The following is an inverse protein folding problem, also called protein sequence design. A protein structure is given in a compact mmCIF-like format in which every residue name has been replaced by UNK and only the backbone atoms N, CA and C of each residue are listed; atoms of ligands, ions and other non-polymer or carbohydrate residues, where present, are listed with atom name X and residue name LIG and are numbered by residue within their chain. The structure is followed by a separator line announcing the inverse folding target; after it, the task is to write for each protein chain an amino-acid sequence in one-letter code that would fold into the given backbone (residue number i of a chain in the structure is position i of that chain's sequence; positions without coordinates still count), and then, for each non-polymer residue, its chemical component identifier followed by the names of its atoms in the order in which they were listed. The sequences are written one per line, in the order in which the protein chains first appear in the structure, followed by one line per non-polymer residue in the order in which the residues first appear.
data_IF_598224081337
#
_entry.id   IF_598224081337
#
_cell.length_a   1.000
_cell.length_b   1.000
_cell.length_c   1.000
_cell.angle_alpha   90.00
_cell.angle_beta   90.00
_cell.angle_gamma   90.00
#
_symmetry.space_group_name_H-M   'P 1'
#
loop_
_entity.id
_entity.type
_entity.pdbx_description
1 polymer ?
#
# COMPACT_ATOMS: atom_id res chain seq x y z
N UNK A 1 -31.77 19.10 5.35
CA UNK A 1 -33.27 17.76 4.47
C UNK A 1 -32.67 16.52 3.90
N UNK A 2 -33.20 15.78 4.53
CA UNK A 2 -32.80 14.26 4.12
C UNK A 2 -33.28 14.33 2.65
N UNK A 3 -32.32 13.94 1.83
CA UNK A 3 -32.52 13.13 0.59
C UNK A 3 -33.37 12.16 0.44
N UNK A 4 -34.53 12.34 0.25
CA UNK A 4 -35.32 11.06 0.08
C UNK A 4 -35.11 10.39 -1.26
N UNK A 5 -34.07 9.27 -0.68
CA UNK A 5 -34.23 8.26 -1.71
C UNK A 5 -35.13 7.88 -2.54
N UNK A 6 -34.84 8.30 -3.80
CA UNK A 6 -36.31 7.76 -4.71
C UNK A 6 -36.46 6.35 -4.96
N UNK A 7 -37.33 5.67 -4.46
CA UNK A 7 -37.21 4.17 -4.51
C UNK A 7 -36.77 3.33 -5.49
N UNK A 8 -36.00 2.04 -5.54
CA UNK A 8 -35.23 1.50 -6.64
C UNK A 8 -35.98 1.21 -8.08
N UNK A 9 -35.73 1.64 -9.22
CA UNK A 9 -36.10 1.63 -10.28
C UNK A 9 -35.71 -0.57 -10.45
N UNK A 10 -36.78 -1.27 -10.74
CA UNK A 10 -36.67 -2.41 -11.32
C UNK A 10 -37.35 -2.60 -13.08
N UNK A 11 -36.37 -2.58 -14.02
CA UNK A 11 -36.88 -3.27 -14.80
C UNK A 11 -37.61 -4.55 -15.18
N UNK A 12 -39.03 -4.82 -15.77
CA UNK A 12 -38.96 -6.21 -16.08
C UNK A 12 -39.66 -6.54 -17.75
N UNK A 13 -39.19 -7.69 -18.09
CA UNK A 13 -39.07 -7.83 -19.28
C UNK A 13 -39.61 -9.31 -19.75
N UNK A 14 -40.69 -9.71 -19.89
CA UNK A 14 -41.71 -10.69 -20.53
C UNK A 14 -42.76 -9.89 -21.89
N UNK A 15 -42.97 -10.80 -22.16
CA UNK A 15 -44.14 -10.91 -23.76
C UNK A 15 -45.34 -10.90 -23.33
N UNK A 16 -45.61 -11.35 -22.33
CA UNK A 16 -46.85 -12.15 -21.58
C UNK A 16 -47.50 -10.39 -20.66
N UNK A 17 -48.64 -9.29 -20.83
CA UNK A 17 -48.91 -8.73 -20.58
C UNK A 17 -49.60 -8.76 -19.16
N UNK A 18 -50.06 -10.31 -18.90
CA UNK A 18 -50.49 -10.68 -17.64
C UNK A 18 -49.39 -11.12 -16.10
N UNK A 19 -48.01 -11.42 -17.48
CA UNK A 19 -46.93 -11.43 -16.56
C UNK A 19 -46.35 -10.25 -15.83
N UNK A 20 -46.24 -9.25 -16.59
CA UNK A 20 -45.48 -7.99 -16.27
C UNK A 20 -46.47 -7.19 -15.23
N UNK A 21 -48.03 -7.50 -15.41
CA UNK A 21 -48.94 -6.83 -14.20
C UNK A 21 -48.70 -7.44 -13.26
N UNK A 22 -48.79 -9.13 -12.85
CA UNK A 22 -47.77 -9.49 -11.80
C UNK A 22 -47.19 -9.32 -10.88
N UNK A 23 -45.54 -9.42 -11.79
CA UNK A 23 -44.64 -8.32 -11.43
C UNK A 23 -44.65 -6.88 -10.86
N UNK A 24 -45.36 -6.64 -11.34
CA UNK A 24 -45.58 -4.86 -11.41
C UNK A 24 -46.26 -4.68 -9.90
N UNK A 25 -47.47 -5.27 -9.66
CA UNK A 25 -48.43 -5.18 -8.45
C UNK A 25 -47.74 -5.73 -7.33
N UNK A 26 -47.03 -7.07 -7.20
CA UNK A 26 -45.76 -7.50 -6.76
C UNK A 26 -44.79 -6.40 -5.74
N UNK A 27 -44.06 -6.17 -7.09
CA UNK A 27 -42.84 -5.01 -6.98
C UNK A 27 -43.34 -3.34 -6.46
N UNK A 28 -44.28 -3.25 -6.82
CA UNK A 28 -44.99 -1.84 -6.15
C UNK A 28 -45.40 -2.06 -4.71
N UNK A 29 -46.37 -3.24 -4.51
CA UNK A 29 -46.56 -4.12 -2.93
C UNK A 29 -45.33 -3.29 -2.40
N UNK A 30 -44.40 -3.91 -2.43
CA UNK A 30 -42.97 -4.13 -1.99
C UNK A 30 -42.50 -2.12 -1.96
N UNK A 31 -42.81 -1.54 -2.59
CA UNK A 31 -42.16 -0.25 -2.42
C UNK A 31 -41.15 0.25 -3.67
N UNK A 32 -41.16 -0.87 -4.86
CA UNK A 32 -40.46 -0.39 -5.61
C UNK A 32 -41.21 -0.20 -7.14
N UNK A 33 -40.15 0.91 -7.87
CA UNK A 33 -40.97 1.61 -9.17
C UNK A 33 -40.48 0.79 -10.35
N UNK A 34 -41.25 0.39 -11.11
CA UNK A 34 -41.09 -0.34 -12.27
C UNK A 34 -41.28 0.27 -13.65
N UNK A 35 -40.34 -0.76 -14.65
CA UNK A 35 -40.99 -0.32 -16.01
C UNK A 35 -40.46 -1.58 -16.34
N UNK A 36 -41.33 -1.49 -17.79
CA UNK A 36 -41.49 -3.18 -18.78
C UNK A 36 -40.89 -2.65 -20.26
N UNK A 37 -40.57 -4.00 -20.43
CA UNK A 37 -40.10 -4.01 -21.39
C UNK A 37 -40.90 -5.82 -22.21
N UNK A 38 -41.56 -5.54 -23.53
CA UNK A 38 -42.05 -6.45 -23.90
C UNK A 38 -41.64 -7.66 -24.84
N UNK A 39 -40.22 -7.19 -25.31
CA UNK A 39 -39.38 -7.80 -25.86
C UNK A 39 -37.49 -7.77 -25.30
N UNK A 40 -37.03 -8.67 -26.30
CA UNK A 40 -35.57 -8.38 -26.38
C UNK A 40 -34.75 -7.09 -26.13
N UNK A 41 -34.91 -6.89 -27.38
CA UNK A 41 -34.16 -5.16 -27.92
C UNK A 41 -35.01 -4.02 -27.21
N UNK A 42 -36.08 -4.19 -26.80
CA UNK A 42 -36.64 -2.96 -26.18
C UNK A 42 -35.92 -3.52 -24.44
N UNK A 43 -35.87 -4.54 -23.82
CA UNK A 43 -35.22 -4.65 -22.77
C UNK A 43 -34.14 -4.57 -22.63
N UNK A 44 -32.87 -3.86 -24.18
CA UNK A 44 -31.59 -3.83 -23.67
C UNK A 44 -31.71 -2.29 -23.85
N UNK A 45 -32.54 -2.01 -24.72
CA UNK A 45 -32.66 0.09 -24.78
C UNK A 45 -32.83 0.54 -23.91
N UNK A 46 -34.12 -0.33 -23.25
CA UNK A 46 -34.88 0.52 -21.15
C UNK A 46 -33.63 0.40 -20.37
N UNK A 47 -32.78 -0.91 -21.00
CA UNK A 47 -31.72 -1.01 -19.74
C UNK A 47 -30.85 0.07 -19.25
N UNK A 48 -30.45 0.47 -21.29
CA UNK A 48 -29.85 1.45 -20.73
C UNK A 48 -29.42 3.18 -20.58
N UNK A 49 -31.14 2.99 -21.44
CA UNK A 49 -31.74 4.64 -21.10
C UNK A 49 -32.07 5.35 -19.29
N UNK A 50 -32.97 3.68 -18.61
CA UNK A 50 -33.60 3.99 -17.47
C UNK A 50 -31.93 3.77 -16.17
N UNK A 51 -31.17 2.62 -16.36
CA UNK A 51 -30.05 2.68 -15.51
C UNK A 51 -30.71 2.00 -14.73
N UNK A 52 -31.48 0.50 -14.25
CA UNK A 52 -31.95 -0.09 -13.54
C UNK A 52 -31.43 0.04 -12.37
N UNK A 53 -31.61 -0.15 -11.58
CA UNK A 53 -31.33 -0.83 -10.07
C UNK A 53 -31.15 -2.77 -10.01
N UNK A 54 -32.39 -2.88 -10.71
CA UNK A 54 -32.10 -4.44 -11.22
C UNK A 54 -33.14 -4.78 -12.72
N UNK A 55 -32.64 -5.71 -12.85
CA UNK A 55 -33.50 -6.09 -14.25
C UNK A 55 -34.66 -7.79 -13.96
N UNK A 56 -35.24 -7.81 -14.09
CA UNK A 56 -35.79 -9.11 -14.30
C UNK A 56 -36.23 -9.46 -15.20
N UNK A 57 -36.12 -10.95 -16.02
CA UNK A 57 -36.00 -11.44 -17.35
C UNK A 57 -36.78 -12.39 -17.36
N UNK A 58 -37.83 -12.14 -18.49
CA UNK A 58 -38.00 -14.20 -19.20
C UNK A 58 -37.36 -14.18 -19.88
N UNK A 59 -36.85 -15.70 -19.51
CA UNK A 59 -36.23 -16.68 -20.63
C UNK A 59 -36.47 -16.26 -22.08
N UNK A 60 -38.05 -16.55 -22.02
CA UNK A 60 -38.42 -16.85 -23.07
C UNK A 60 -39.32 -15.47 -24.20
N UNK A 61 -38.65 -14.63 -24.72
CA UNK A 61 -39.80 -13.95 -25.46
C UNK A 61 -39.39 -13.29 -27.07
N UNK A 62 -40.05 -12.27 -28.09
CA UNK A 62 -39.69 -12.27 -28.56
C UNK A 62 -37.79 -11.74 -29.27
N UNK A 63 -37.28 -12.41 -29.83
CA UNK A 63 -35.74 -11.76 -30.07
C UNK A 63 -35.23 -10.93 -30.75
N UNK A 64 -36.39 -10.43 -31.57
CA UNK A 64 -36.56 -9.29 -33.02
C UNK A 64 -35.04 -9.43 -33.54
N UNK A 65 -33.95 -8.75 -33.63
CA UNK A 65 -33.08 -8.17 -34.46
C UNK A 65 -31.89 -8.65 -33.50
N UNK A 66 -32.19 -9.53 -32.50
CA UNK A 66 -30.82 -9.51 -31.14
C UNK A 66 -29.71 -11.21 -31.85
N UNK A 67 -30.68 -11.70 -32.97
CA UNK A 67 -29.93 -13.21 -33.75
C UNK A 67 -30.00 -14.09 -32.92
N UNK A 68 -30.84 -14.16 -32.26
CA UNK A 68 -30.84 -15.81 -31.19
C UNK A 68 -32.10 -16.30 -30.96
N UNK A 69 -32.79 -17.14 -31.02
CA UNK A 69 -33.74 -18.03 -30.76
C UNK A 69 -35.18 -17.66 -29.56
N UNK A 70 -36.57 -16.97 -30.00
CA UNK A 70 -36.99 -16.38 -29.21
C UNK A 70 -37.17 -17.00 -27.11
N UNK A 71 -36.74 -18.20 -27.08
CA UNK A 71 -36.49 -19.52 -26.03
C UNK A 71 -34.83 -19.09 -24.85
N UNK A 72 -34.42 -17.90 -25.80
CA UNK A 72 -32.97 -17.75 -25.14
C UNK A 72 -32.64 -16.14 -25.21
N UNK A 73 -33.42 -15.51 -25.45
CA UNK A 73 -33.66 -14.02 -25.72
C UNK A 73 -33.02 -13.63 -24.43
N UNK A 74 -33.73 -13.68 -23.23
CA UNK A 74 -33.37 -13.45 -21.83
C UNK A 74 -32.24 -13.90 -21.53
N UNK A 75 -31.55 -14.51 -22.07
CA UNK A 75 -30.16 -15.02 -21.88
C UNK A 75 -29.11 -13.93 -22.35
N UNK A 76 -29.39 -13.46 -24.01
CA UNK A 76 -28.81 -12.74 -24.45
C UNK A 76 -28.60 -11.35 -24.50
N UNK A 77 -30.11 -10.72 -23.85
CA UNK A 77 -30.49 -9.27 -23.03
C UNK A 77 -29.53 -9.31 -22.00
N UNK A 78 -29.33 -10.57 -21.16
CA UNK A 78 -28.04 -10.54 -19.92
C UNK A 78 -26.68 -10.51 -20.43
N UNK A 79 -26.37 -11.32 -21.36
CA UNK A 79 -25.24 -11.05 -22.12
C UNK A 79 -24.74 -9.33 -22.48
N UNK A 80 -25.71 -9.02 -22.85
CA UNK A 80 -25.42 -7.62 -23.91
C UNK A 80 -25.19 -6.62 -22.36
N UNK A 81 -26.26 -6.51 -21.39
CA UNK A 81 -26.02 -5.74 -20.07
C UNK A 81 -24.69 -5.97 -19.24
N UNK A 82 -24.16 -7.31 -19.55
CA UNK A 82 -22.99 -7.92 -18.49
C UNK A 82 -22.04 -7.37 -19.14
N UNK A 83 -21.62 -6.75 -20.67
CA UNK A 83 -20.89 -6.68 -21.76
C UNK A 83 -20.42 -5.17 -21.34
N UNK A 84 -21.21 -4.22 -21.02
CA UNK A 84 -21.19 -3.04 -21.25
C UNK A 84 -20.86 -2.31 -19.57
N UNK A 85 -19.66 -1.36 -19.31
CA UNK A 85 -19.12 -1.32 -17.97
C UNK A 85 -20.06 -0.61 -17.31
N UNK A 86 -21.31 0.04 -18.05
CA UNK A 86 -22.46 1.33 -17.36
C UNK A 86 -23.20 0.35 -16.46
N UNK A 87 -23.97 -1.02 -17.22
CA UNK A 87 -24.73 -1.61 -16.65
C UNK A 87 -24.28 -2.97 -16.24
N UNK A 88 -22.88 -3.64 -16.12
CA UNK A 88 -22.30 -4.68 -16.17
C UNK A 88 -22.98 -5.16 -14.70
N UNK A 89 -22.79 -4.36 -14.10
CA UNK A 89 -23.46 -4.14 -12.11
C UNK A 89 -24.34 -4.36 -11.54
N UNK A 90 -25.44 -3.88 -13.18
CA UNK A 90 -27.24 -4.16 -12.58
C UNK A 90 -27.18 -5.93 -12.51
N UNK A 91 -28.01 -6.29 -11.31
CA UNK A 91 -28.37 -7.86 -11.21
C UNK A 91 -29.57 -7.82 -11.92
N UNK A 92 -29.34 -9.17 -12.41
CA UNK A 92 -30.48 -9.94 -13.59
C UNK A 92 -30.73 -11.06 -12.34
N UNK A 93 -32.38 -11.04 -12.45
CA UNK A 93 -33.08 -12.59 -11.79
C UNK A 93 -33.91 -12.63 -12.98
N UNK A 94 -33.18 -14.02 -13.56
CA UNK A 94 -34.31 -14.75 -15.03
C UNK A 94 -35.51 -14.78 -14.01
N UNK A 95 -36.69 -15.01 -14.95
CA UNK A 95 -38.19 -15.23 -14.58
C UNK A 95 -38.00 -16.63 -15.62
N UNK A 96 -38.41 -17.89 -15.31
CA UNK A 96 -38.70 -19.19 -16.29
C UNK A 96 -39.81 -20.11 -15.98
N UNK A 97 -40.49 -20.69 -16.64
CA UNK A 97 -41.36 -21.96 -16.37
C UNK A 97 -40.68 -23.22 -16.11
N UNK A 98 -38.96 -23.19 -17.02
CA UNK A 98 -38.58 -24.01 -17.13
C UNK A 98 -37.60 -24.71 -15.73
N UNK A 99 -37.50 -26.07 -15.21
CA UNK A 99 -36.93 -26.57 -13.91
C UNK A 99 -35.95 -27.33 -14.70
N UNK A 100 -35.48 -27.09 -15.98
CA UNK A 100 -34.20 -27.62 -16.45
C UNK A 100 -33.25 -26.71 -15.86
N UNK A 101 -32.40 -28.49 -15.52
CA UNK A 101 -30.62 -27.70 -15.00
C UNK A 101 -30.38 -27.08 -16.28
N UNK A 102 -30.46 -27.19 -17.94
CA UNK A 102 -29.43 -26.86 -18.98
C UNK A 102 -29.70 -25.10 -18.96
N UNK A 103 -30.77 -24.65 -18.68
CA UNK A 103 -31.11 -23.26 -19.01
C UNK A 103 -30.83 -22.42 -17.65
N UNK A 104 -30.64 -23.47 -16.46
CA UNK A 104 -29.91 -22.69 -15.43
C UNK A 104 -28.42 -22.40 -15.53
N UNK A 105 -27.46 -23.48 -16.32
CA UNK A 105 -26.33 -23.39 -16.50
C UNK A 105 -25.90 -22.34 -17.65
N UNK A 106 -26.68 -22.07 -18.43
CA UNK A 106 -27.10 -21.18 -19.60
C UNK A 106 -27.23 -19.75 -18.95
N UNK A 107 -28.10 -19.56 -18.01
CA UNK A 107 -28.36 -18.47 -17.13
C UNK A 107 -27.07 -18.04 -16.63
N UNK A 108 -26.46 -19.04 -15.89
CA UNK A 108 -25.08 -18.13 -15.06
C UNK A 108 -24.24 -17.80 -16.38
N UNK A 109 -23.88 -19.02 -17.51
CA UNK A 109 -22.69 -18.19 -18.07
C UNK A 109 -22.97 -16.78 -18.83
N UNK A 110 -24.58 -16.64 -18.87
CA UNK A 110 -24.48 -15.02 -19.18
C UNK A 110 -24.35 -13.93 -18.84
N UNK A 111 -24.64 -14.40 -16.93
CA UNK A 111 -24.05 -13.58 -16.10
C UNK A 111 -25.08 -13.51 -15.49
N UNK A 112 -25.97 -14.16 -15.06
CA UNK A 112 -27.06 -13.73 -14.47
C UNK A 112 -27.00 -14.29 -13.06
N UNK A 113 -27.59 -13.37 -12.18
CA UNK A 113 -27.34 -13.49 -10.44
C UNK A 113 -28.07 -14.19 -10.32
N UNK A 114 -29.71 -14.38 -10.58
CA UNK A 114 -30.46 -15.37 -9.76
C UNK A 114 -31.54 -16.02 -10.65
N UNK A 115 -32.33 -16.77 -10.12
CA UNK A 115 -33.47 -17.06 -11.11
C UNK A 115 -34.90 -17.36 -10.12
N UNK A 116 -35.73 -17.10 -10.84
CA UNK A 116 -37.54 -17.22 -10.34
C UNK A 116 -38.02 -17.87 -10.82
N UNK A 117 -38.43 -19.22 -10.63
CA UNK A 117 -39.63 -20.20 -11.16
C UNK A 117 -40.82 -19.84 -11.24
N UNK A 118 -41.58 -20.00 -12.94
CA UNK A 118 -43.35 -19.39 -12.64
C UNK A 118 -43.77 -20.54 -12.15
N UNK A 119 -44.91 -20.76 -11.56
CA UNK A 119 -46.01 -19.45 -10.89
C UNK A 119 -44.65 -19.25 -9.70
N UNK A 120 -44.65 -18.10 -9.00
CA UNK A 120 -43.37 -17.56 -8.06
C UNK A 120 -44.61 -16.97 -7.07
N UNK A 121 -43.92 -17.06 -6.31
CA UNK A 121 -44.41 -16.39 -4.64
C UNK A 121 -44.13 -15.02 -4.56
N UNK A 122 -45.07 -14.34 -3.96
CA UNK A 122 -44.34 -12.82 -3.88
C UNK A 122 -43.35 -12.34 -3.19
N UNK A 123 -43.42 -13.02 -1.47
CA UNK A 123 -42.27 -13.35 -0.40
C UNK A 123 -41.22 -14.04 -0.97
N UNK A 124 -40.46 -14.60 -1.93
CA UNK A 124 -39.97 -14.97 -2.22
C UNK A 124 -39.29 -14.38 -3.21
N UNK A 125 -39.80 -13.68 -4.55
CA UNK A 125 -39.54 -12.77 -4.90
C UNK A 125 -38.93 -11.39 -4.39
N UNK A 126 -39.57 -10.90 -3.35
CA UNK A 126 -39.12 -9.49 -2.78
C UNK A 126 -37.84 -10.22 -1.27
N UNK A 127 -37.65 -10.90 -1.47
CA UNK A 127 -36.22 -11.67 -0.51
C UNK A 127 -35.21 -11.46 -1.51
N UNK A 128 -35.78 -12.26 -3.01
CA UNK A 128 -34.42 -12.12 -3.71
C UNK A 128 -34.28 -10.75 -3.98
N UNK A 129 -35.10 -9.79 -4.85
CA UNK A 129 -34.83 -8.81 -5.31
C UNK A 129 -33.97 -8.20 -3.80
N UNK A 130 -34.33 -7.67 -2.50
CA UNK A 130 -33.99 -7.02 -1.53
C UNK A 130 -32.84 -7.80 -1.24
N UNK A 131 -32.15 -8.72 -1.39
CA UNK A 131 -30.89 -9.63 -1.75
C UNK A 131 -29.60 -9.33 -2.45
N UNK A 132 -30.41 -8.96 -3.80
CA UNK A 132 -29.42 -8.53 -4.76
C UNK A 132 -29.24 -6.80 -4.56
N UNK A 133 -30.17 -6.19 -4.68
CA UNK A 133 -29.95 -4.69 -4.42
C UNK A 133 -28.98 -4.11 -2.82
N UNK A 134 -29.60 -4.86 -1.83
CA UNK A 134 -28.32 -4.83 -0.89
C UNK A 134 -27.08 -5.43 -0.95
N UNK A 135 -26.61 -6.13 -2.15
CA UNK A 135 -25.50 -6.90 -2.36
C UNK A 135 -24.83 -5.43 -3.50
N UNK A 136 -25.25 -5.42 -3.96
CA UNK A 136 -25.21 -4.16 -5.17
C UNK A 136 -24.82 -3.16 -4.57
N UNK A 137 -25.73 -2.37 -3.54
CA UNK A 137 -25.57 -1.14 -2.62
C UNK A 137 -24.26 -1.32 -2.15
N UNK A 138 -24.04 -2.66 -1.12
CA UNK A 138 -22.68 -2.92 -0.44
C UNK A 138 -21.08 -2.94 -1.56
N UNK A 139 -21.60 -3.21 -2.38
CA UNK A 139 -20.27 -3.49 -3.59
C UNK A 139 -20.03 -2.02 -4.35
N UNK A 140 -21.22 -1.11 -4.31
CA UNK A 140 -20.85 0.07 -4.82
C UNK A 140 -20.42 1.19 -4.23
N UNK A 141 -20.98 0.94 -2.34
CA UNK A 141 -20.33 1.80 -1.51
C UNK A 141 -18.88 1.59 -1.32
N UNK A 142 -18.51 0.04 -1.20
CA UNK A 142 -16.87 -0.40 -0.85
C UNK A 142 -16.23 0.13 -2.59
N UNK A 143 -16.39 0.24 -3.87
CA UNK A 143 -16.24 0.82 -4.63
C UNK A 143 -15.91 2.30 -4.61
N UNK A 144 -16.69 2.84 -4.24
CA UNK A 144 -16.57 4.38 -4.11
C UNK A 144 -15.41 4.91 -2.93
N UNK A 145 -15.31 3.99 -1.48
CA UNK A 145 -14.69 4.30 -0.51
C UNK A 145 -13.27 3.74 -1.05
N UNK A 146 -13.07 2.73 -1.70
CA UNK A 146 -11.48 2.87 -2.26
C UNK A 146 -11.17 3.30 -3.22
N UNK A 147 -12.35 4.20 -4.07
CA UNK A 147 -11.94 5.35 -5.07
C UNK A 147 -11.27 6.27 -3.88
N UNK A 148 -11.96 6.86 -3.38
CA UNK A 148 -11.78 7.81 -2.27
C UNK A 148 -10.29 7.57 -1.59
N UNK A 149 -10.24 6.34 -0.71
CA UNK A 149 -8.86 6.23 -0.61
C UNK A 149 -7.65 6.60 -1.21
N UNK A 150 -7.36 5.48 -2.44
CA UNK A 150 -6.68 6.25 -3.43
C UNK A 150 -6.49 7.62 -3.47
N UNK A 151 -7.62 8.42 -4.22
CA UNK A 151 -7.18 9.88 -4.11
C UNK A 151 -7.29 10.47 -3.41
N UNK A 152 -6.98 9.98 -1.49
CA UNK A 152 -6.18 10.58 -0.66
C UNK A 152 -5.00 10.37 -0.78
N UNK A 153 -4.66 9.15 -0.89
CA UNK A 153 -3.02 8.56 -0.78
C UNK A 153 -2.02 9.06 -1.59
N UNK A 154 -3.09 9.35 -3.13
CA UNK A 154 -2.21 10.19 -3.67
C UNK A 154 -1.77 11.88 -4.16
N UNK A 155 -3.11 12.56 -3.17
CA UNK A 155 -2.78 13.84 -2.48
C UNK A 155 -2.00 14.06 -1.80
N UNK A 156 -2.12 13.00 -0.80
CA UNK A 156 -1.04 13.15 0.29
C UNK A 156 0.26 12.90 0.10
N UNK A 157 0.87 11.56 -1.16
CA UNK A 157 2.19 11.94 -1.79
C UNK A 157 2.65 12.93 -2.10
N UNK A 158 1.67 13.35 -3.52
CA UNK A 158 1.99 14.62 -4.25
C UNK A 158 2.25 15.79 -3.32
N UNK A 159 1.87 16.23 -1.68
CA UNK A 159 2.15 16.93 -1.09
C UNK A 159 3.12 16.65 -0.49
N UNK A 160 3.31 15.40 0.03
CA UNK A 160 5.39 15.21 0.75
C UNK A 160 6.38 15.41 -0.46
N UNK A 161 5.90 15.49 -1.77
CA UNK A 161 6.98 15.67 -2.70
C UNK A 161 7.52 16.93 -2.76
N UNK A 162 5.97 17.55 -2.83
CA UNK A 162 6.14 19.45 -2.90
C UNK A 162 6.82 20.10 -1.69
N UNK A 163 6.33 19.38 -0.34
CA UNK A 163 6.84 19.72 0.94
C UNK A 163 8.17 19.65 1.15
N UNK A 164 8.83 18.38 0.19
CA UNK A 164 10.41 17.97 0.57
C UNK A 164 10.92 19.18 -0.56
N UNK A 165 10.72 19.22 -1.79
CA UNK A 165 10.80 20.14 -2.46
C UNK A 165 11.20 21.34 -2.07
N UNK A 166 10.00 22.14 -1.20
CA UNK A 166 10.27 23.19 -1.21
C UNK A 166 11.48 23.82 0.34
N UNK A 167 11.27 22.73 1.23
CA UNK A 167 12.47 22.63 2.27
C UNK A 167 13.79 22.57 1.69
N UNK A 168 14.16 21.80 0.71
CA UNK A 168 15.37 21.72 0.10
C UNK A 168 15.64 22.59 -0.39
N UNK A 169 15.29 23.47 -1.12
CA UNK A 169 15.49 24.31 -1.54
C UNK A 169 16.49 25.81 -0.81
N UNK A 170 15.36 26.31 0.29
CA UNK A 170 15.92 27.49 1.22
C UNK A 170 16.86 26.94 2.22
N UNK A 171 16.81 25.07 2.41
CA UNK A 171 18.18 24.92 3.28
C UNK A 171 19.37 24.59 2.40
N UNK A 172 19.14 24.89 1.16
CA UNK A 172 20.75 24.28 0.71
C UNK A 172 21.50 25.67 0.24
N UNK A 173 20.10 27.42 0.38
CA UNK A 173 20.58 28.26 0.38
C UNK A 173 21.81 28.84 1.61
N UNK A 174 21.32 28.26 2.60
CA UNK A 174 21.54 28.36 4.12
C UNK A 174 22.62 27.80 4.22
N UNK A 175 22.74 26.18 4.30
CA UNK A 175 23.98 25.57 3.96
C UNK A 175 25.06 26.46 2.75
N UNK A 176 25.16 26.97 1.59
CA UNK A 176 25.81 27.61 0.96
C UNK A 176 26.38 28.67 1.58
N UNK A 177 25.07 30.02 2.09
CA UNK A 177 25.69 30.71 2.73
C UNK A 177 26.59 30.70 3.89
N UNK A 178 26.44 29.31 4.85
CA UNK A 178 27.16 29.37 6.19
C UNK A 178 28.76 28.75 5.58
N UNK A 179 28.79 28.30 4.64
CA UNK A 179 29.83 27.98 3.90
C UNK A 179 30.55 29.22 3.21
N UNK A 180 30.06 30.00 2.94
CA UNK A 180 30.91 31.36 2.07
C UNK A 180 31.24 32.22 3.31
N UNK A 181 30.71 32.25 4.88
CA UNK A 181 30.56 32.85 5.95
C UNK A 181 31.95 31.98 6.38
N UNK A 182 31.87 30.79 6.51
CA UNK A 182 33.46 30.03 7.20
C UNK A 182 34.63 30.12 6.47
N UNK A 183 34.44 30.15 4.91
CA UNK A 183 35.31 29.92 4.09
C UNK A 183 36.08 31.79 4.30
N UNK A 184 35.58 32.86 4.96
CA UNK A 184 35.94 34.12 5.39
C UNK A 184 35.46 35.14 3.92
N UNK A 185 35.37 34.76 2.82
CA UNK A 185 34.32 35.46 1.75
C UNK A 185 33.70 37.07 2.31
N UNK A 186 33.43 36.70 3.39
CA UNK A 186 33.00 38.23 4.13
C UNK A 186 33.40 38.64 4.77
N UNK A 187 35.15 38.52 4.97
CA UNK A 187 35.93 39.04 5.94
C UNK A 187 36.08 38.28 7.10
N UNK A 188 37.41 38.15 7.74
CA UNK A 188 37.99 37.08 9.06
C UNK A 188 37.12 37.03 10.03
N UNK A 189 36.55 35.91 10.41
CA UNK A 189 36.12 35.62 11.20
C UNK A 189 36.92 35.19 12.71
N UNK A 190 36.12 34.99 14.01
CA UNK A 190 36.54 34.56 15.06
C UNK A 190 36.85 32.90 15.14
N UNK A 191 37.77 32.29 15.91
CA UNK A 191 37.93 31.11 16.39
C UNK A 191 36.04 30.19 16.63
N UNK A 192 35.41 31.31 17.76
CA UNK A 192 34.32 30.93 18.34
C UNK A 192 32.99 31.14 17.02
N UNK A 193 33.30 32.12 16.36
CA UNK A 193 32.45 32.33 15.30
C UNK A 193 32.73 30.83 14.48
N UNK A 194 33.72 30.43 13.85
CA UNK A 194 33.70 29.28 12.78
C UNK A 194 33.43 28.09 13.70
N UNK A 195 33.72 27.72 15.24
CA UNK A 195 32.71 27.09 15.87
C UNK A 195 31.34 26.99 15.43
N UNK A 196 30.74 27.84 15.85
CA UNK A 196 29.45 28.35 15.95
C UNK A 196 29.05 27.69 14.11
N UNK A 197 29.43 28.40 13.41
CA UNK A 197 29.10 28.07 12.02
C UNK A 197 29.24 26.68 11.69
N UNK A 198 30.29 26.19 12.12
CA UNK A 198 30.03 24.71 11.61
C UNK A 198 29.27 24.03 12.67
N UNK A 199 29.09 24.09 13.94
CA UNK A 199 27.54 23.30 14.60
C UNK A 199 26.46 24.05 13.61
N UNK A 200 26.52 25.39 13.19
CA UNK A 200 24.99 25.15 12.49
C UNK A 200 24.97 24.32 11.45
N UNK A 201 26.03 24.46 10.31
CA UNK A 201 26.02 23.79 9.25
C UNK A 201 25.67 22.01 8.92
N UNK A 202 26.50 21.71 10.34
CA UNK A 202 25.96 20.49 10.89
C UNK A 202 24.48 20.04 11.05
N UNK A 203 23.81 20.43 11.31
CA UNK A 203 22.51 20.64 11.89
C UNK A 203 21.97 21.16 10.78
N UNK A 204 22.52 22.01 9.52
CA UNK A 204 21.61 22.11 8.49
C UNK A 204 21.34 20.77 7.36
N UNK A 205 23.11 20.05 7.42
CA UNK A 205 23.11 18.55 6.79
C UNK A 205 22.09 17.68 7.44
N UNK A 206 22.10 17.30 8.72
CA UNK A 206 21.55 16.59 9.44
C UNK A 206 19.78 16.75 8.80
N UNK A 207 19.18 18.21 9.01
CA UNK A 207 18.13 18.18 7.92
C UNK A 207 17.65 17.97 6.87
N UNK A 208 18.95 18.54 6.23
CA UNK A 208 19.13 18.04 4.40
C UNK A 208 18.86 16.70 4.35
N UNK A 209 19.12 15.99 5.05
CA UNK A 209 19.54 14.24 5.13
C UNK A 209 18.40 13.89 5.71
N UNK A 210 17.54 14.14 6.80
CA UNK A 210 16.08 13.80 7.41
C UNK A 210 14.79 13.91 6.63
N UNK A 211 15.21 15.10 5.58
CA UNK A 211 14.35 15.53 4.50
C UNK A 211 13.99 14.49 3.23
N UNK A 212 15.56 14.01 2.82
CA UNK A 212 15.76 12.72 1.53
C UNK A 212 15.39 11.40 1.96
N UNK A 213 15.54 11.45 3.96
CA UNK A 213 15.24 9.71 4.22
C UNK A 213 13.60 10.15 4.12
N UNK A 214 12.65 11.04 4.24
CA UNK A 214 11.56 11.41 4.45
C UNK A 214 10.77 11.33 2.79
N UNK A 215 11.29 11.28 1.71
CA UNK A 215 10.89 11.30 0.97
C UNK A 215 11.26 9.88 0.23
N UNK A 216 12.26 8.82 0.89
CA UNK A 216 12.37 7.87 0.38
C UNK A 216 11.37 6.98 0.96
N UNK A 217 11.59 7.05 2.14
CA UNK A 217 10.43 6.12 2.84
C UNK A 217 9.20 6.49 2.40
N UNK A 218 8.44 7.63 1.85
CA UNK A 218 7.60 7.91 1.06
C UNK A 218 7.68 7.33 -0.29
N UNK A 219 8.51 7.28 -0.95
CA UNK A 219 8.68 6.75 -2.55
C UNK A 219 8.40 5.05 -2.34
N UNK A 220 9.62 4.97 -1.19
CA UNK A 220 9.39 3.16 -1.33
C UNK A 220 7.71 2.36 -1.18
N UNK A 221 7.00 3.46 -0.36
CA UNK A 221 5.59 2.93 0.43
C UNK A 221 4.86 3.00 -1.20
N UNK A 222 4.97 4.37 -1.59
CA UNK A 222 3.96 4.42 -3.49
C UNK A 222 4.45 3.03 -4.49
N UNK A 223 5.99 3.13 -4.14
CA UNK A 223 6.10 2.72 -5.67
C UNK A 223 6.50 0.85 -5.64
N UNK A 224 6.74 0.47 -4.44
CA UNK A 224 7.53 -0.58 -4.04
C UNK A 224 9.09 -0.16 -4.18
N UNK A 225 9.92 -1.17 -3.66
CA UNK A 225 11.28 -0.98 -4.05
C UNK A 225 11.81 -1.50 -5.09
N UNK A 226 12.05 -1.12 -6.21
CA UNK A 226 13.01 -1.88 -7.35
C UNK A 226 13.80 -2.19 -6.87
N UNK A 227 15.07 -3.06 -6.96
CA UNK A 227 15.53 -3.49 -6.41
C UNK A 227 16.71 -3.97 -7.66
N UNK A 228 17.61 -3.20 -7.76
CA UNK A 228 19.26 -3.82 -8.65
C UNK A 228 20.11 -4.46 -7.59
N UNK A 229 19.74 -5.90 -7.49
CA UNK A 229 20.32 -6.74 -7.23
C UNK A 229 22.12 -7.38 -7.63
N UNK A 230 22.94 -6.85 -6.91
CA UNK A 230 24.10 -7.84 -7.17
C UNK A 230 24.75 -9.06 -6.41
N UNK A 231 25.21 -9.49 -6.71
CA UNK A 231 25.97 -10.82 -5.71
C UNK A 231 27.00 -10.14 -5.29
N UNK A 232 27.15 -10.32 -4.01
CA UNK A 232 28.29 -9.53 -2.86
C UNK A 232 28.88 -10.47 -2.15
N UNK A 233 30.52 -10.59 -1.59
CA UNK A 233 30.69 -11.20 -0.85
C UNK A 233 30.77 -10.51 0.74
N UNK A 234 30.49 -10.90 1.72
CA UNK A 234 30.33 -10.16 3.12
C UNK A 234 31.22 -9.61 3.24
N UNK A 235 32.46 -10.10 3.37
CA UNK A 235 33.90 -9.54 3.80
C UNK A 235 34.35 -8.38 3.00
N UNK A 236 34.15 -8.64 2.06
CA UNK A 236 34.62 -7.32 1.18
C UNK A 236 33.87 -6.66 1.07
N UNK A 237 32.24 -6.44 1.64
CA UNK A 237 31.20 -5.65 1.58
C UNK A 237 31.17 -4.73 3.50
N UNK A 238 31.74 -5.26 4.22
CA UNK A 238 32.11 -5.26 5.60
C UNK A 238 33.39 -4.32 5.24
N UNK A 239 34.51 -4.57 4.46
CA UNK A 239 35.66 -3.84 4.82
C UNK A 239 35.50 -2.48 3.91
N UNK A 240 35.10 -2.58 2.85
CA UNK A 240 34.60 -1.43 2.11
C UNK A 240 33.60 -0.21 2.97
N UNK A 241 32.55 -0.73 3.74
CA UNK A 241 32.03 0.01 4.52
C UNK A 241 32.42 0.54 5.37
N UNK A 242 33.77 0.06 6.37
CA UNK A 242 34.48 0.36 7.39
C UNK A 242 35.54 1.44 7.09
N UNK A 243 35.92 1.10 5.97
CA UNK A 243 36.84 1.66 5.50
C UNK A 243 36.71 3.54 4.92
N UNK A 244 35.08 3.54 4.35
CA UNK A 244 34.49 5.03 3.98
C UNK A 244 34.13 5.41 5.69
N UNK A 245 33.74 4.69 6.61
CA UNK A 245 33.99 5.28 7.67
C UNK A 245 34.58 5.57 8.91
N UNK A 246 36.39 4.66 8.35
CA UNK A 246 37.46 5.23 9.13
C UNK A 246 37.43 6.88 9.74
N UNK A 247 37.55 7.88 8.89
CA UNK A 247 38.06 8.97 9.05
C UNK A 247 36.59 9.38 10.40
N UNK A 248 35.86 8.88 10.20
CA UNK A 248 34.43 9.67 11.13
C UNK A 248 34.93 8.71 12.56
N UNK A 249 35.12 7.41 12.30
CA UNK A 249 35.50 6.80 13.94
C UNK A 249 36.80 7.38 14.31
N UNK A 250 37.48 7.91 13.41
CA UNK A 250 39.05 8.41 14.22
C UNK A 250 38.45 9.53 14.54
N UNK A 251 37.48 10.54 13.98
CA UNK A 251 37.53 11.53 14.73
C UNK A 251 36.76 11.70 15.86
N UNK A 252 35.80 10.91 16.26
CA UNK A 252 34.52 10.13 17.29
C UNK A 252 35.32 9.47 18.17
N UNK A 253 37.20 9.33 18.10
CA UNK A 253 37.51 8.11 19.34
C UNK A 253 36.80 6.77 19.29
N UNK A 254 36.45 6.40 18.40
CA UNK A 254 35.44 5.10 18.33
C UNK A 254 36.08 4.19 17.82
N UNK A 255 36.15 2.97 18.76
CA UNK A 255 37.06 1.49 18.71
C UNK A 255 35.99 0.80 17.70
N UNK A 256 36.21 0.26 16.50
CA UNK A 256 35.56 -0.83 15.83
C UNK A 256 36.65 -2.18 15.85
N UNK A 257 35.75 -2.72 15.92
CA UNK A 257 35.97 -4.41 15.73
C UNK A 257 35.38 -5.22 14.42
N UNK A 258 35.27 -5.81 13.40
CA UNK A 258 34.96 -6.55 12.73
C UNK A 258 35.36 -8.22 12.79
N UNK A 259 34.42 -9.31 12.53
CA UNK A 259 34.30 -10.61 13.11
C UNK A 259 33.12 -10.64 11.58
N UNK A 260 34.16 -11.34 10.37
CA UNK A 260 33.56 -11.95 9.52
C UNK A 260 33.89 -13.65 9.19
N UNK A 261 32.69 -14.38 9.96
CA UNK A 261 33.06 -15.63 9.72
C UNK A 261 33.36 -16.06 8.46
N UNK A 262 34.66 -17.10 8.08
CA UNK A 262 34.76 -17.67 6.87
C UNK A 262 34.08 -18.30 5.87
N UNK A 263 33.05 -18.90 6.48
CA UNK A 263 31.94 -19.49 6.31
C UNK A 263 31.10 -18.65 5.67
N UNK A 264 30.50 -17.75 5.77
CA UNK A 264 29.87 -16.38 5.32
C UNK A 264 29.41 -16.54 4.17
N UNK A 265 28.24 -16.86 3.44
CA UNK A 265 27.85 -17.23 1.88
C UNK A 265 27.53 -15.82 1.53
N UNK A 266 28.27 -15.67 0.22
CA UNK A 266 27.81 -14.83 -0.76
C UNK A 266 26.49 -14.38 -0.86
N UNK A 267 25.72 -13.28 -1.00
CA UNK A 267 24.59 -12.92 -1.20
C UNK A 267 24.29 -11.50 -2.07
N UNK A 268 22.79 -11.81 -2.79
CA UNK A 268 22.48 -11.01 -3.45
C UNK A 268 21.74 -9.71 -3.22
N UNK A 269 22.30 -8.60 -3.39
CA UNK A 269 21.86 -7.10 -2.39
C UNK A 269 21.73 -6.13 -3.93
N UNK A 270 21.10 -4.82 -3.35
CA UNK A 270 21.57 -3.47 -3.95
C UNK A 270 22.37 -2.73 -3.23
N UNK A 271 23.29 -3.17 -3.32
CA UNK A 271 24.60 -2.88 -3.02
C UNK A 271 24.36 -1.37 -2.12
N UNK A 272 23.82 -0.32 -3.40
CA UNK A 272 24.06 1.55 -2.84
C UNK A 272 22.95 1.21 -1.79
N UNK A 273 21.82 0.91 -1.67
CA UNK A 273 20.76 0.77 -0.36
C UNK A 273 21.16 -0.12 0.87
N UNK A 274 21.55 -1.11 0.62
CA UNK A 274 22.17 -1.31 1.80
C UNK A 274 23.21 -1.24 2.55
N UNK A 275 24.31 -0.69 1.65
CA UNK A 275 25.63 0.40 2.53
C UNK A 275 24.36 1.34 3.35
N UNK A 276 23.37 2.02 2.62
CA UNK A 276 22.76 2.94 3.62
C UNK A 276 22.16 2.44 4.77
N UNK A 277 21.97 1.49 4.72
CA UNK A 277 21.12 0.39 5.62
C UNK A 277 22.22 0.27 7.12
N UNK A 278 23.68 0.18 6.50
CA UNK A 278 24.87 -0.34 7.53
C UNK A 278 25.25 1.24 8.24
N UNK A 279 25.11 2.28 7.22
CA UNK A 279 25.30 3.28 7.66
C UNK A 279 24.48 4.02 8.70
N UNK A 280 23.17 3.78 8.14
CA UNK A 280 22.29 3.82 9.74
C UNK A 280 22.88 3.19 11.13
N UNK A 281 22.78 2.19 10.80
CA UNK A 281 23.31 1.48 11.90
C UNK A 281 24.34 2.06 12.55
N UNK A 282 25.20 2.03 12.11
CA UNK A 282 26.33 2.66 12.78
C UNK A 282 26.68 4.46 12.96
N UNK A 283 26.26 5.30 12.12
CA UNK A 283 25.45 6.13 12.77
C UNK A 283 24.58 6.21 14.43
N UNK A 284 23.55 5.44 14.56
CA UNK A 284 23.22 5.03 15.27
C UNK A 284 24.07 4.57 16.80
N UNK A 285 24.65 3.62 16.30
CA UNK A 285 26.17 3.37 17.56
C UNK A 285 26.65 4.17 17.95
N UNK A 286 27.27 5.29 16.75
CA UNK A 286 28.03 6.32 17.37
C UNK A 286 27.14 7.95 18.15
N UNK A 287 26.04 7.71 17.36
CA UNK A 287 25.14 8.38 18.09
C UNK A 287 24.65 8.55 19.59
N UNK A 288 24.38 7.05 20.22
CA UNK A 288 23.88 6.55 21.11
C UNK A 288 25.03 6.05 21.86
N UNK A 289 26.35 5.88 21.58
CA UNK A 289 27.30 5.41 22.73
C UNK A 289 27.65 6.23 23.40
N UNK A 290 28.11 6.26 24.41
CA UNK A 290 28.95 6.97 26.05
C UNK A 290 29.88 7.68 25.17
N UNK A 291 31.10 7.74 26.24
CA UNK A 291 32.44 8.52 26.10
C UNK A 291 33.55 7.66 25.79
N UNK A 292 33.33 6.31 25.68
CA UNK A 292 33.94 5.53 25.04
C UNK A 292 33.42 4.69 24.07
N UNK A 293 33.74 5.16 22.35
CA UNK A 293 32.54 4.14 21.82
C UNK A 293 32.93 3.01 21.32
N UNK A 294 32.57 1.86 21.95
CA UNK A 294 33.00 0.46 21.51
C UNK A 294 31.81 0.42 20.62
N UNK A 295 32.32 -0.50 19.23
CA UNK A 295 31.61 -0.84 18.31
C UNK A 295 31.56 -2.61 17.87
N UNK A 296 31.50 -2.96 17.42
CA UNK A 296 31.43 -4.63 17.02
C UNK A 296 30.62 -4.78 16.10
N UNK A 297 31.08 -5.29 14.62
CA UNK A 297 30.31 -5.36 13.34
C UNK A 297 30.89 -6.86 12.74
N UNK A 298 29.48 -7.97 12.81
CA UNK A 298 29.69 -9.56 13.03
C UNK A 298 28.96 -10.14 11.36
N UNK A 299 29.33 -11.00 10.95
CA UNK A 299 29.00 -11.52 9.71
C UNK A 299 29.00 -12.91 9.96
N UNK A 300 27.78 -13.93 9.87
CA UNK A 300 28.00 -15.48 9.92
C UNK A 300 26.81 -15.67 8.74
N UNK A 301 27.32 -17.19 8.83
CA UNK A 301 25.68 -17.99 7.98
C UNK A 301 24.78 -18.02 9.03
N UNK A 302 23.57 -17.97 8.27
CA UNK A 302 22.06 -17.96 9.01
C UNK A 302 21.31 -18.84 8.18
N UNK A 303 20.69 -19.42 8.76
CA UNK A 303 18.98 -20.46 7.43
C UNK A 303 19.17 -19.48 6.60
N UNK A 304 19.58 -20.08 5.27
CA UNK A 304 18.96 -19.40 4.00
C UNK A 304 19.57 -18.49 3.89
N UNK A 305 20.61 -18.01 4.35
CA UNK A 305 21.49 -16.56 3.75
C UNK A 305 22.59 -16.25 4.91
N UNK A 306 22.47 -14.94 4.89
CA UNK A 306 23.78 -14.30 5.68
C UNK A 306 23.25 -13.55 6.50
N UNK A 307 23.37 -13.26 8.33
CA UNK A 307 23.33 -12.82 9.75
C UNK A 307 24.70 -11.50 9.71
N UNK A 308 24.08 -10.18 9.57
CA UNK A 308 25.07 -8.91 10.02
C UNK A 308 24.27 -8.59 11.52
N UNK A 309 25.45 -8.37 12.32
CA UNK A 309 25.33 -7.88 13.24
C UNK A 309 25.95 -6.47 13.98
N UNK A 310 25.44 -5.37 14.17
CA UNK A 310 26.24 -4.71 14.61
C UNK A 310 25.88 -3.84 15.91
N UNK A 311 27.07 -4.56 16.94
CA UNK A 311 26.66 -4.00 18.34
C UNK A 311 27.54 -2.54 18.79
N UNK A 312 26.61 -1.93 19.62
CA UNK A 312 27.20 -0.25 20.39
C UNK A 312 26.97 -0.82 21.89
N UNK A 313 28.53 0.02 22.82
CA UNK A 313 27.88 -0.34 24.13
C UNK A 313 27.14 1.47 24.67
N UNK A 314 26.23 1.52 23.99
CA UNK A 314 25.35 2.08 24.01
C UNK A 314 24.40 2.24 25.74
N UNK A 315 23.54 3.34 26.14
CA UNK A 315 22.67 2.84 26.80
C UNK A 315 21.58 1.98 27.05
N UNK A 316 21.62 1.06 25.60
CA UNK A 316 20.56 0.17 25.79
C UNK A 316 19.35 0.60 25.44
N UNK A 317 17.94 -0.52 25.04
CA UNK A 317 16.98 -0.17 24.76
C UNK A 317 16.01 -0.89 25.53
N UNK A 318 14.95 -0.45 26.30
CA UNK A 318 14.46 -1.53 26.86
C UNK A 318 13.36 -1.99 26.01
N UNK A 319 13.04 -3.51 26.47
CA UNK A 319 12.42 -4.43 25.33
C UNK A 319 10.84 -3.88 24.47
N UNK A 320 10.14 -3.20 25.43
CA UNK A 320 8.96 -2.21 25.11
C UNK A 320 9.07 -1.40 23.86
N UNK A 321 10.16 -1.18 23.81
CA UNK A 321 10.95 -0.11 22.13
C UNK A 321 11.36 -0.90 20.98
N UNK A 322 11.98 -1.83 21.09
CA UNK A 322 12.12 -3.01 20.50
C UNK A 322 11.40 -3.19 18.92
N UNK A 323 9.50 -2.80 19.10
CA UNK A 323 9.03 -2.63 18.03
C UNK A 323 8.89 -1.64 16.94
N UNK A 324 8.98 -0.46 18.18
CA UNK A 324 8.29 0.82 18.24
C UNK A 324 9.73 1.93 17.32
N UNK A 325 11.00 1.53 17.38
CA UNK A 325 11.66 2.09 16.56
C UNK A 325 12.47 1.42 15.45
N UNK A 326 11.52 0.91 15.00
CA UNK A 326 11.36 0.29 13.73
C UNK A 326 10.33 1.10 12.74
N UNK A 327 9.42 1.82 13.42
CA UNK A 327 8.08 2.78 13.30
C UNK A 327 8.49 3.87 12.56
N UNK A 328 8.06 4.38 11.36
CA UNK A 328 8.11 6.10 11.34
C UNK A 328 7.85 6.93 12.53
N UNK A 329 9.20 7.94 13.05
CA UNK A 329 8.76 8.59 14.46
C UNK A 329 8.49 7.57 15.17
N UNK A 330 8.71 6.66 15.34
CA UNK A 330 8.60 5.64 16.74
C UNK A 330 9.17 6.06 17.81
N UNK A 331 9.88 6.85 17.86
CA UNK A 331 10.58 7.51 19.25
C UNK A 331 9.90 8.62 19.74
N UNK A 332 9.28 9.88 18.99
CA UNK A 332 8.35 10.44 19.19
C UNK A 332 7.36 10.12 20.39
N UNK A 333 6.75 8.89 20.17
CA UNK A 333 5.99 7.96 21.10
C UNK A 333 6.56 7.64 22.48
N UNK A 334 7.92 7.14 22.67
CA UNK A 334 8.81 6.34 23.48
C UNK A 334 9.29 7.40 24.79
N UNK A 335 8.61 8.49 24.92
CA UNK A 335 8.55 9.81 25.79
C UNK A 335 9.19 10.02 26.33
N UNK A 336 10.26 9.38 26.97
CA UNK A 336 11.20 9.35 28.32
C UNK A 336 12.85 8.97 27.69
N UNK A 337 12.88 8.84 26.76
CA UNK A 337 14.17 8.56 26.16
C UNK A 337 15.24 9.55 26.06
N UNK A 338 16.47 10.15 26.41
CA UNK A 338 17.13 10.89 26.50
C UNK A 338 17.11 11.62 25.01
N UNK A 339 16.99 13.16 24.88
CA UNK A 339 17.32 13.85 23.80
C UNK A 339 18.76 13.85 23.13
N UNK A 340 18.63 12.77 22.10
CA UNK A 340 19.73 12.40 21.36
C UNK A 340 19.03 12.92 20.00
N UNK A 341 19.79 13.24 19.31
CA UNK A 341 19.79 13.74 17.58
C UNK A 341 19.47 12.72 16.55
N UNK A 342 18.33 12.45 16.69
CA UNK A 342 18.00 11.38 15.52
C UNK A 342 16.57 11.72 15.01
N UNK A 343 16.66 11.14 13.68
CA UNK A 343 15.27 11.67 12.87
C UNK A 343 13.86 10.79 13.08
N UNK A 344 14.26 9.84 13.83
CA UNK A 344 13.31 8.39 13.71
C UNK A 344 13.20 7.87 12.44
N UNK A 345 13.38 8.36 11.41
CA UNK A 345 13.07 7.65 10.12
C UNK A 345 14.28 6.89 9.70
N UNK A 346 15.30 6.80 10.00
CA UNK A 346 16.50 5.92 9.59
C UNK A 346 16.51 4.23 10.03
N UNK A 347 15.46 4.16 11.19
CA UNK A 347 15.58 2.56 11.25
C UNK A 347 14.44 1.84 11.04
N UNK A 348 13.42 3.24 10.13
CA UNK A 348 12.50 2.90 9.41
C UNK A 348 12.57 2.27 8.19
N UNK A 349 13.30 3.13 7.47
CA UNK A 349 14.28 2.96 5.85
C UNK A 349 15.24 2.15 6.34
N UNK A 350 15.96 1.45 7.54
CA UNK A 350 16.61 0.12 7.00
C UNK A 350 15.47 -1.06 7.29
N UNK A 351 14.58 -1.08 8.24
CA UNK A 351 13.02 -2.12 7.75
C UNK A 351 12.72 -2.45 6.33
N UNK A 352 12.21 -1.35 5.95
CA UNK A 352 11.55 -1.46 4.75
C UNK A 352 12.72 -2.47 3.38
N UNK A 353 14.14 -1.96 3.25
CA UNK A 353 15.13 -1.64 2.63
C UNK A 353 15.17 -3.63 2.50
N UNK A 354 15.15 -4.25 4.19
CA UNK A 354 15.55 -5.31 4.83
C UNK A 354 14.63 -6.53 4.07
N UNK A 355 13.30 -5.64 4.46
CA UNK A 355 12.49 -6.38 4.21
C UNK A 355 11.73 -6.62 2.76
N UNK A 356 12.40 -5.81 1.82
CA UNK A 356 12.31 -5.85 0.49
C UNK A 356 13.03 -6.59 -0.46
N UNK A 357 14.56 -6.46 0.41
CA UNK A 357 15.34 -7.72 0.41
C UNK A 357 15.16 -8.92 0.58
N UNK A 358 13.57 -9.80 1.05
CA UNK A 358 13.32 -10.57 1.46
C UNK A 358 14.23 -11.03 2.90
N UNK A 359 14.34 -10.41 3.55
CA UNK A 359 15.45 -10.20 5.00
C UNK A 359 14.68 -9.44 5.92
N UNK A 360 15.00 -10.02 7.53
CA UNK A 360 14.74 -9.21 8.57
C UNK A 360 15.46 -8.58 9.23
N UNK A 361 14.99 -7.69 9.96
CA UNK A 361 15.76 -6.76 10.83
C UNK A 361 15.15 -6.51 12.48
N UNK A 362 16.06 -6.48 13.53
CA UNK A 362 15.28 -6.48 14.74
C UNK A 362 16.87 -5.85 15.71
N UNK A 363 16.06 -6.23 16.86
CA UNK A 363 17.49 -5.57 18.16
C UNK A 363 17.36 -6.55 18.61
N UNK A 364 18.06 -6.75 19.59
CA UNK A 364 18.62 -7.39 20.61
C UNK A 364 19.42 -6.28 21.84
N UNK A 365 18.78 -5.70 22.84
CA UNK A 365 18.96 -4.68 23.71
C UNK A 365 18.34 -4.78 24.86
N UNK A 366 19.33 -4.91 25.93
CA UNK A 366 19.05 -4.35 27.93
C UNK A 366 19.44 -2.79 28.09
N UNK A 367 18.41 -2.30 29.02
CA UNK A 367 19.27 -1.15 29.45
C UNK A 367 20.59 -1.25 30.59
N UNK A 368 21.42 -0.26 30.00
CA UNK A 368 23.00 -0.36 30.79
C UNK A 368 23.89 -1.38 29.95
N UNK A 369 23.46 -2.08 29.03
CA UNK A 369 23.93 -3.47 28.39
C UNK A 369 24.51 -3.42 27.10
N UNK A 370 23.96 -2.51 26.36
CA UNK A 370 24.14 -1.47 24.73
C UNK A 370 23.26 -2.10 23.85
N UNK A 371 23.16 -2.02 22.49
CA UNK A 371 22.71 -2.86 21.80
C UNK A 371 22.93 -3.73 20.62
N UNK A 372 22.40 -4.16 19.97
CA UNK A 372 23.07 -5.34 18.81
C UNK A 372 21.57 -5.26 17.83
N UNK A 373 21.86 -4.38 16.60
CA UNK A 373 21.29 -4.45 15.56
C UNK A 373 21.13 -5.84 14.81
N UNK A 374 20.57 -6.51 14.27
CA UNK A 374 20.64 -7.71 13.62
C UNK A 374 19.94 -7.69 12.30
N UNK A 375 20.70 -7.85 10.66
CA UNK A 375 20.11 -7.74 9.18
C UNK A 375 20.00 -9.15 9.00
N UNK A 376 19.46 -9.78 8.93
CA UNK A 376 19.73 -11.31 8.10
C UNK A 376 18.77 -11.11 7.00
N UNK A 377 19.32 -11.25 5.56
CA UNK A 377 19.13 -11.50 4.54
C UNK A 377 19.79 -12.53 3.73
N UNK A 378 18.89 -12.88 2.68
CA UNK A 378 18.68 -14.46 1.78
C UNK A 378 19.60 -14.51 1.02
N UNK A 379 20.40 -15.45 0.50
CA UNK A 379 21.45 -15.72 0.02
C UNK A 379 21.08 -15.18 -1.94
N UNK A 380 19.46 -15.24 -2.23
CA UNK A 380 19.16 -14.78 -3.19
C UNK A 380 18.05 -14.00 -2.69
N UNK A 381 17.87 -12.76 -3.56
CA UNK A 381 16.30 -12.10 -3.32
C UNK A 381 15.03 -12.61 -4.72
N UNK A 382 14.15 -13.32 -3.85
CA UNK A 382 13.26 -13.64 -4.81
C UNK A 382 12.37 -12.56 -5.10
N UNK A 383 12.12 -12.61 -6.32
CA UNK A 383 11.09 -11.48 -7.36
C UNK A 383 9.81 -11.54 -6.58
N UNK A 384 9.44 -10.37 -6.16
CA UNK A 384 8.21 -9.88 -6.26
C UNK A 384 7.17 -10.25 -7.24
N UNK A 385 6.33 -11.33 -6.70
CA UNK A 385 5.42 -11.37 -8.72
C UNK A 385 4.56 -10.51 -8.35
#
# INVERSE_FOLDING_TARGET
MADVEEPPLILVADDVPANVELLFDQLQTLGYRTIAATDGPSAVATCFEAMPELCILDVAMPAGDLGVDDRSTGFEVCRRIKRDARTARIPVIFVTALNDTTDRVKGIEAGGDDFLTKPHNRLVLGARVRSLLRLKAATDALEDSYRKLRELEKVRDDLMKMIVHDLKTPLTSVLATLEMVADEDFGPITLEQKHALGDAESKAEDLLALIGDLLEVAKVEETGLTLETRPLAPGAFVAELLHEWHVRFTQEGAVVESNVADDAPAFEADKPLLKRVFSNLLQNALTHSGRSIEMRVTVRASDGGVLFGVQDNGPGIPAEFHEIIFQKFGRAKAGNVPRVRSSGLGLAFCKLVVEAHGGRIWVKSAPGEGSTFYVQLPTRVRAST
#
